data_IF_883702453318
#
_entry.id   IF_883702453318
#
_cell.length_a   1.000
_cell.length_b   1.000
_cell.length_c   1.000
_cell.angle_alpha   90.00
_cell.angle_beta   90.00
_cell.angle_gamma   90.00
#
_symmetry.space_group_name_H-M   'P 1'
#
loop_
_entity.id
_entity.type
_entity.pdbx_description
1 polymer ?
#
# COMPACT_ATOMS: atom_id res chain seq x y z
N UNK A 1 -12.84 -7.90 -20.27
CA UNK A 1 -13.37 -8.19 -18.59
C UNK A 1 -12.42 -8.12 -17.53
N UNK A 2 -10.99 -8.25 -17.91
CA UNK A 2 -10.16 -7.98 -16.52
C UNK A 2 -10.04 -6.32 -16.65
N UNK A 3 -10.08 -6.00 -17.78
CA UNK A 3 -10.41 -4.50 -17.94
C UNK A 3 -11.66 -3.63 -17.77
N UNK A 4 -12.88 -4.49 -17.43
CA UNK A 4 -14.47 -4.16 -16.89
C UNK A 4 -14.65 -4.22 -15.65
N UNK A 5 -13.70 -4.74 -15.06
CA UNK A 5 -13.23 -4.84 -13.14
C UNK A 5 -12.45 -3.92 -13.05
N UNK A 6 -10.93 -3.93 -13.47
CA UNK A 6 -10.88 -2.73 -13.42
C UNK A 6 -11.00 -1.59 -13.01
N UNK A 7 -11.76 -1.51 -13.84
CA UNK A 7 -12.73 -0.27 -14.11
C UNK A 7 -14.29 -0.36 -13.08
N UNK A 8 -14.27 -0.86 -12.10
CA UNK A 8 -15.04 -0.46 -11.41
C UNK A 8 -15.28 0.55 -10.25
N UNK A 9 -15.75 1.39 -10.22
CA UNK A 9 -15.05 3.23 -9.70
C UNK A 9 -15.47 3.40 -8.81
N UNK A 10 -16.41 2.23 -7.82
CA UNK A 10 -15.97 1.78 -6.29
C UNK A 10 -14.64 1.57 -5.75
N UNK A 11 -13.86 0.67 -6.49
CA UNK A 11 -12.55 0.18 -6.46
C UNK A 11 -11.49 1.82 -6.62
N UNK A 12 -11.64 2.41 -7.77
CA UNK A 12 -10.71 3.58 -7.80
C UNK A 12 -11.22 4.54 -6.90
N UNK A 13 -12.77 4.54 -6.36
CA UNK A 13 -12.70 5.46 -5.31
C UNK A 13 -11.89 4.91 -4.11
N UNK A 14 -12.10 3.77 -3.44
CA UNK A 14 -11.50 2.89 -2.73
C UNK A 14 -10.12 3.50 -2.93
N UNK A 15 -9.85 3.14 -3.23
CA UNK A 15 -8.47 2.88 -3.70
C UNK A 15 -7.83 4.88 -3.41
N UNK A 16 -8.19 5.56 -4.14
CA UNK A 16 -7.79 6.88 -3.88
C UNK A 16 -8.19 7.36 -2.81
N UNK A 17 -9.14 7.19 -2.01
CA UNK A 17 -9.19 7.38 -0.21
C UNK A 17 -8.16 7.21 0.17
N UNK A 18 -8.20 5.93 0.54
CA UNK A 18 -6.59 5.23 0.84
C UNK A 18 -5.33 5.80 0.70
N UNK A 19 -4.83 6.14 -0.37
CA UNK A 19 -3.81 7.28 -1.08
C UNK A 19 -3.54 8.79 -0.08
N UNK A 20 -5.17 8.89 -0.14
CA UNK A 20 -5.25 10.38 0.59
C UNK A 20 -5.57 10.43 2.10
N UNK A 21 -5.85 9.46 2.92
CA UNK A 21 -5.59 8.99 4.00
C UNK A 21 -4.46 8.97 4.44
N UNK A 22 -3.43 7.89 3.60
CA UNK A 22 -2.14 7.37 3.89
C UNK A 22 -1.17 9.08 4.08
N UNK A 23 -1.43 9.73 3.30
CA UNK A 23 -0.84 10.90 2.78
C UNK A 23 -1.14 11.94 4.14
N UNK A 24 -2.79 12.15 4.34
CA UNK A 24 -2.92 12.66 5.56
C UNK A 24 -2.36 12.08 7.11
N UNK A 25 -2.13 10.87 7.03
CA UNK A 25 -1.09 10.28 8.61
C UNK A 25 -0.10 10.59 7.95
N UNK A 26 0.88 10.49 7.37
CA UNK A 26 2.14 10.58 7.04
C UNK A 26 2.58 12.10 7.30
N UNK A 27 1.71 13.26 6.74
CA UNK A 27 1.68 14.54 6.86
C UNK A 27 1.41 14.80 8.59
N UNK A 28 0.64 14.72 9.12
CA UNK A 28 -0.02 14.75 10.72
C UNK A 28 1.70 14.08 11.47
N UNK A 29 2.26 13.06 11.18
CA UNK A 29 3.57 12.67 11.56
C UNK A 29 4.38 13.41 11.55
N UNK A 30 4.74 14.12 10.63
CA UNK A 30 6.04 14.80 10.20
C UNK A 30 5.60 16.51 10.76
N UNK A 31 4.19 16.52 11.13
CA UNK A 31 3.88 17.98 11.63
C UNK A 31 4.20 17.94 13.46
N UNK A 32 3.94 16.63 13.94
CA UNK A 32 4.22 15.96 15.28
C UNK A 32 5.80 16.49 15.67
N UNK A 33 6.95 16.11 14.67
CA UNK A 33 7.87 15.66 14.80
C UNK A 33 8.54 16.81 14.74
N UNK A 34 8.06 17.98 14.01
CA UNK A 34 8.00 19.25 13.81
C UNK A 34 9.06 19.05 12.16
N UNK A 35 8.91 18.39 11.30
CA UNK A 35 9.75 17.87 9.75
C UNK A 35 9.03 19.06 8.99
N UNK A 36 10.43 19.91 8.71
CA UNK A 36 9.94 21.19 7.31
C UNK A 36 9.71 20.28 5.90
N UNK A 37 8.94 20.59 5.64
CA UNK A 37 8.79 19.58 3.83
C UNK A 37 9.55 20.59 3.15
N UNK A 38 11.20 19.73 2.79
CA UNK A 38 12.06 20.36 1.64
C UNK A 38 11.82 19.48 0.66
N UNK A 39 12.76 19.60 -0.23
CA UNK A 39 13.03 18.72 -1.81
C UNK A 39 12.62 17.73 -1.75
N UNK A 40 13.74 16.92 -0.38
CA UNK A 40 13.70 15.71 0.00
C UNK A 40 12.32 15.11 0.62
N UNK A 41 12.30 15.33 1.41
CA UNK A 41 10.50 15.09 2.33
C UNK A 41 9.57 15.11 1.18
N UNK A 42 9.39 16.03 0.10
CA UNK A 42 8.75 16.29 -1.04
C UNK A 42 8.52 14.53 -2.08
N UNK A 43 9.84 14.18 -2.17
CA UNK A 43 10.53 13.54 -2.90
C UNK A 43 9.60 12.30 -1.81
N UNK A 44 10.13 12.08 -1.31
CA UNK A 44 9.43 10.92 -0.45
C UNK A 44 8.14 10.49 -0.50
N UNK A 45 6.89 11.76 -0.09
CA UNK A 45 5.78 11.87 -0.29
C UNK A 45 5.29 11.18 -1.84
N UNK A 46 6.00 11.97 -2.62
CA UNK A 46 5.31 11.39 -4.10
C UNK A 46 6.05 9.46 -4.15
N UNK A 47 6.87 9.11 -3.59
CA UNK A 47 7.36 7.46 -3.49
C UNK A 47 6.25 6.92 -2.86
N UNK A 48 6.03 7.46 -1.57
CA UNK A 48 4.50 7.38 -0.45
C UNK A 48 3.46 6.98 -1.77
N UNK A 49 2.90 8.07 -2.31
CA UNK A 49 2.02 7.86 -3.36
C UNK A 49 2.34 6.75 -4.70
N UNK A 50 3.54 6.39 -4.94
CA UNK A 50 3.36 5.50 -5.82
C UNK A 50 3.41 4.31 -5.35
N UNK A 51 4.02 3.79 -3.78
CA UNK A 51 3.93 2.95 -2.89
C UNK A 51 2.53 2.34 -2.87
N UNK A 52 1.83 3.00 -2.36
CA UNK A 52 0.29 3.39 -1.91
C UNK A 52 -0.64 2.65 -3.00
N UNK A 53 -0.48 3.49 -4.29
CA UNK A 53 -0.91 2.87 -5.78
C UNK A 53 -0.64 1.67 -6.05
N UNK A 54 0.40 1.21 -5.88
CA UNK A 54 0.92 -0.46 -6.32
C UNK A 54 0.77 -1.46 -5.65
N UNK A 55 0.42 -1.03 -3.53
CA UNK A 55 -0.34 -1.92 -3.09
C UNK A 55 -1.59 -1.95 -3.91
N UNK A 56 -2.40 -1.22 -3.45
CA UNK A 56 -3.65 -0.91 -4.16
C UNK A 56 -4.10 -1.64 -5.21
N UNK A 57 -3.32 -1.66 -6.73
CA UNK A 57 -3.43 -2.45 -7.46
C UNK A 57 -3.15 -4.02 -7.24
N UNK A 58 -2.09 -4.23 -6.45
CA UNK A 58 -2.14 -5.75 -5.98
C UNK A 58 -2.85 -6.56 -5.28
N UNK A 59 -3.79 -5.68 -4.41
CA UNK A 59 -4.55 -6.01 -3.93
C UNK A 59 -6.04 -6.30 -4.28
N UNK A 60 -6.25 -5.18 -5.47
CA UNK A 60 -7.32 -5.27 -6.05
C UNK A 60 -7.15 -6.23 -7.56
N UNK A 61 -6.08 -6.55 -7.74
CA UNK A 61 -5.68 -7.86 -8.69
C UNK A 61 -5.90 -9.08 -8.03
N UNK A 62 -5.23 -9.23 -6.89
CA UNK A 62 -5.66 -10.44 -5.98
C UNK A 62 -6.97 -10.89 -5.90
N UNK A 63 -7.93 -9.74 -5.55
CA UNK A 63 -9.33 -9.73 -5.95
C UNK A 63 -9.88 -10.35 -6.56
N UNK A 64 -9.59 -9.57 -7.95
CA UNK A 64 -9.84 -10.27 -9.26
C UNK A 64 -10.06 -11.58 -9.80
N UNK A 65 -8.32 -11.79 -9.60
CA UNK A 65 -7.90 -13.08 -9.53
C UNK A 65 -9.15 -14.18 -8.53
N UNK A 66 -9.14 -14.24 -7.69
CA UNK A 66 -10.15 -14.86 -6.14
C UNK A 66 -11.42 -15.44 -6.96
N UNK A 67 -11.93 -14.14 -7.58
CA UNK A 67 -13.39 -14.11 -7.84
C UNK A 67 -13.11 -14.99 -9.37
N UNK A 68 -11.51 -15.19 -10.19
CA UNK A 68 -12.27 -15.66 -11.49
C UNK A 68 -11.98 -16.55 -11.13
N UNK A 69 -11.56 -17.22 -10.56
CA UNK A 69 -11.14 -18.29 -9.81
C UNK A 69 -12.34 -19.16 -9.41
N UNK A 70 -12.49 -18.90 -8.14
CA UNK A 70 -13.76 -19.08 -7.68
C UNK A 70 -14.87 -19.13 -8.69
N UNK A 71 -14.95 -18.82 -9.64
CA UNK A 71 -16.21 -18.59 -10.92
C UNK A 71 -15.70 -19.73 -11.85
N UNK A 72 -14.76 -19.98 -12.26
CA UNK A 72 -14.08 -21.28 -12.99
C UNK A 72 -14.87 -22.58 -12.35
N UNK A 73 -15.07 -23.45 -13.13
CA UNK A 73 -15.93 -24.70 -13.48
C UNK A 73 -15.73 -25.36 -11.86
N UNK A 74 -14.51 -25.61 -11.47
CA UNK A 74 -14.37 -26.26 -10.54
C UNK A 74 -14.61 -25.91 -8.83
N UNK A 75 -14.84 -24.74 -8.49
CA UNK A 75 -15.37 -24.72 -6.90
C UNK A 75 -16.70 -23.87 -6.92
N UNK A 76 -17.76 -24.66 -6.88
CA UNK A 76 -18.68 -24.14 -6.65
C UNK A 76 -19.55 -23.59 -5.47
N UNK A 77 -18.15 -22.72 -4.80
CA UNK A 77 -18.55 -21.76 -3.38
C UNK A 77 -19.39 -20.51 -3.61
N UNK A 78 -19.91 -20.45 -2.58
CA UNK A 78 -21.07 -19.13 -2.66
C UNK A 78 -20.18 -17.99 -2.78
N UNK A 79 -19.87 -17.49 -3.63
CA UNK A 79 -19.52 -15.86 -3.53
C UNK A 79 -19.77 -14.87 -2.77
N UNK A 80 -19.99 -14.80 -1.31
CA UNK A 80 -19.89 -13.84 -0.40
C UNK A 80 -18.91 -12.49 -0.56
N UNK A 81 -19.13 -11.41 -0.45
CA UNK A 81 -18.22 -10.40 -0.20
C UNK A 81 -17.31 -10.29 0.78
N UNK A 82 -17.76 -11.34 2.09
CA UNK A 82 -17.08 -11.31 2.77
C UNK A 82 -15.49 -12.84 2.37
N UNK A 83 -16.36 -13.88 1.81
CA UNK A 83 -15.74 -14.70 0.97
C UNK A 83 -14.61 -14.04 0.30
N UNK A 84 -14.69 -13.81 -0.76
CA UNK A 84 -13.92 -12.79 -1.61
C UNK A 84 -12.60 -11.09 -1.16
N UNK A 85 -13.25 -11.17 0.14
CA UNK A 85 -12.58 -10.24 0.83
C UNK A 85 -11.39 -11.16 1.68
N UNK A 86 -11.50 -11.96 2.25
CA UNK A 86 -10.46 -13.16 2.70
C UNK A 86 -9.86 -13.98 1.92
N UNK A 87 -10.34 -14.72 1.18
CA UNK A 87 -9.46 -14.95 -0.11
C UNK A 87 -8.49 -14.25 -1.22
N UNK A 88 -9.47 -12.88 -1.37
CA UNK A 88 -8.10 -11.53 -1.24
C UNK A 88 -6.59 -11.43 -0.33
N UNK A 89 -7.44 -11.28 0.72
CA UNK A 89 -6.58 -10.69 1.96
C UNK A 89 -5.47 -12.20 2.07
N UNK A 90 -6.22 -13.59 2.14
CA UNK A 90 -5.12 -14.55 1.90
C UNK A 90 -3.86 -14.41 1.02
N UNK A 91 -3.67 -14.44 -0.53
CA UNK A 91 -3.68 -14.79 -1.85
C UNK A 91 -2.43 -13.25 -1.28
N UNK A 92 -2.72 -11.92 -1.25
CA UNK A 92 -2.03 -10.75 -1.25
C UNK A 92 -1.35 -10.60 0.06
N UNK A 93 -1.78 -11.02 1.28
CA UNK A 93 -1.41 -10.51 2.28
C UNK A 93 -0.14 -10.43 2.75
N UNK A 94 0.53 -11.98 2.69
CA UNK A 94 1.40 -12.56 2.64
C UNK A 94 2.64 -11.62 1.89
N UNK A 95 2.72 -12.02 0.76
CA UNK A 95 3.54 -11.22 -0.12
C UNK A 95 3.69 -9.68 0.00
N UNK A 96 2.25 -9.03 0.19
CA UNK A 96 3.11 -7.50 0.61
C UNK A 96 3.38 -7.29 1.82
N UNK A 97 2.97 -8.00 3.17
CA UNK A 97 3.67 -7.99 4.49
C UNK A 97 5.27 -8.29 4.02
N UNK A 98 5.52 -9.40 3.52
CA UNK A 98 6.54 -9.15 3.00
C UNK A 98 7.40 -8.49 2.76
N UNK A 99 6.62 -8.03 1.58
CA UNK A 99 7.81 -6.80 0.83
C UNK A 99 7.75 -5.54 1.81
N UNK A 100 6.62 -5.18 2.49
CA UNK A 100 6.90 -4.15 3.60
C UNK A 100 7.81 -3.92 4.53
N UNK A 101 7.72 -5.73 5.21
CA UNK A 101 9.03 -5.37 6.16
C UNK A 101 10.35 -5.88 5.20
N UNK A 102 10.57 -5.47 4.15
CA UNK A 102 11.61 -6.12 3.29
C UNK A 102 12.35 -4.34 3.55
N UNK A 103 11.11 -3.83 2.97
CA UNK A 103 11.45 -1.85 2.87
C UNK A 103 11.75 -1.75 4.05
N UNK A 104 11.17 -1.81 4.98
CA UNK A 104 11.00 -1.32 6.76
C UNK A 104 12.91 -1.47 6.64
N UNK A 105 13.07 -2.94 6.63
CA UNK A 105 14.33 -3.47 6.99
C UNK A 105 15.38 -2.21 6.50
N UNK A 106 15.65 -2.36 5.03
CA UNK A 106 16.04 -1.68 4.42
C UNK A 106 16.05 0.23 4.64
N UNK A 107 15.31 0.55 4.78
CA UNK A 107 14.92 1.91 5.64
C UNK A 107 15.74 2.07 6.80
N UNK A 108 15.34 1.33 7.54
CA UNK A 108 16.14 1.38 9.23
C UNK A 108 17.28 1.33 8.64
N UNK A 109 18.46 0.28 7.92
CA UNK A 109 19.89 0.73 7.46
C UNK A 109 20.37 1.79 7.33
N UNK A 110 19.14 2.49 6.46
CA UNK A 110 19.37 4.02 6.01
C UNK A 110 20.04 4.88 7.17
N UNK A 111 19.59 4.52 8.65
CA UNK A 111 19.21 5.13 10.10
C UNK A 111 20.88 5.30 9.90
N UNK A 112 21.54 4.58 9.97
CA UNK A 112 23.16 4.18 10.16
C UNK A 112 23.84 4.80 9.18
N UNK A 113 23.40 5.80 8.51
CA UNK A 113 23.89 6.87 7.32
C UNK A 113 24.44 7.99 8.04
N UNK A 114 25.43 8.40 8.01
CA UNK A 114 26.21 9.88 8.27
C UNK A 114 25.60 11.00 7.66
N UNK A 115 24.51 10.63 6.36
CA UNK A 115 24.24 11.88 6.11
C UNK A 115 22.59 12.11 6.49
N UNK A 116 22.39 13.61 7.10
CA UNK A 116 21.08 13.34 7.15
C UNK A 116 20.05 13.45 6.86
N UNK A 117 20.14 13.60 5.79
CA UNK A 117 18.82 13.94 4.19
C UNK A 117 18.47 12.16 3.86
N UNK A 118 20.04 11.17 3.90
CA UNK A 118 19.67 9.99 4.23
C UNK A 118 18.85 9.58 4.80
N UNK A 119 19.01 10.15 6.39
CA UNK A 119 18.24 9.32 7.36
C UNK A 119 16.80 9.90 7.54
N UNK A 120 16.41 11.04 7.25
CA UNK A 120 15.40 11.88 6.97
C UNK A 120 14.14 11.00 5.58
N UNK A 121 14.79 10.85 5.10
CA UNK A 121 14.42 9.60 3.76
C UNK A 121 14.22 8.32 3.81
N UNK A 122 14.86 7.97 4.72
CA UNK A 122 14.40 6.57 4.99
C UNK A 122 13.25 6.76 6.50
N UNK A 123 13.00 7.69 7.41
CA UNK A 123 12.35 7.68 8.56
C UNK A 123 11.03 7.66 8.03
N UNK A 124 10.66 8.44 6.80
CA UNK A 124 9.50 9.13 6.15
C UNK A 124 9.34 7.80 5.15
N UNK A 125 10.20 7.12 4.47
CA UNK A 125 9.71 5.69 3.68
C UNK A 125 9.71 5.07 4.79
N UNK A 126 9.85 4.65 5.66
CA UNK A 126 9.82 3.55 7.05
C UNK A 126 8.28 3.65 7.32
N UNK A 127 8.56 4.79 7.73
CA UNK A 127 6.58 5.27 8.31
C UNK A 127 5.72 5.24 7.40
N UNK A 128 6.09 5.57 5.81
CA UNK A 128 5.23 5.53 4.95
C UNK A 128 4.58 4.17 4.59
N UNK A 129 6.03 2.74 4.66
CA UNK A 129 5.34 1.79 4.44
C UNK A 129 4.29 1.19 5.76
N UNK A 130 5.15 1.36 6.91
CA UNK A 130 4.06 1.50 7.63
C UNK A 130 2.66 1.94 7.64
N UNK A 131 2.43 2.77 8.06
CA UNK A 131 0.70 3.29 7.35
C UNK A 131 0.53 2.80 6.26
N UNK A 132 0.91 2.57 5.12
CA UNK A 132 0.18 1.89 3.94
C UNK A 132 0.03 0.73 4.03
N UNK A 133 0.35 -0.41 5.23
CA UNK A 133 0.00 -1.58 5.33
C UNK A 133 -1.09 -1.49 5.96
N UNK A 134 -1.80 -0.54 6.55
CA UNK A 134 -2.47 -0.42 7.57
C UNK A 134 -4.00 -0.19 7.33
N UNK A 135 -4.04 1.28 6.25
CA UNK A 135 -4.70 1.90 5.38
C UNK A 135 -5.15 0.62 4.19
#
# INVERSE_FOLDING_TARGET
>A
IVLALSSSPLLTVAASLSMVVTVVIVLGWMAIFKMTIGAGEFTGLLGLMSVTANLNVQVIEGYMEFIHGAQSHLLKEPLTRETCMRGMLLRTGVPISGAAITVVLANLLTQLSGLELVRRLGQIFCISQAVALVV
#
